data_IF_659373516767
#
_entry.id   IF_659373516767
#
_cell.length_a   1.000
_cell.length_b   1.000
_cell.length_c   1.000
_cell.angle_alpha   90.00
_cell.angle_beta   90.00
_cell.angle_gamma   90.00
#
_symmetry.space_group_name_H-M   'P 1'
#
loop_
_entity.id
_entity.type
_entity.pdbx_description
1 polymer ?
#
# COMPACT_ATOMS: atom_id res chain seq x y z
N UNK A 1 8.85 -0.98 42.62
CA UNK A 1 10.04 -0.78 43.61
C UNK A 1 9.88 -0.26 44.74
N UNK A 2 10.17 -0.88 46.09
CA UNK A 2 10.53 -0.51 47.02
C UNK A 2 11.99 -0.51 47.24
N UNK A 3 12.58 1.05 47.12
CA UNK A 3 13.88 0.81 47.49
C UNK A 3 14.95 -0.26 47.30
N UNK A 4 15.21 -0.08 45.60
CA UNK A 4 16.18 -1.14 45.63
C UNK A 4 16.50 -2.15 46.04
N UNK A 5 15.79 -2.92 45.95
CA UNK A 5 15.95 -4.33 46.70
C UNK A 5 15.44 -5.20 45.48
N UNK A 6 16.08 -6.25 44.67
CA UNK A 6 15.71 -6.96 44.31
C UNK A 6 15.12 -7.93 44.94
N UNK A 7 13.48 -8.48 44.80
CA UNK A 7 12.64 -9.50 45.42
C UNK A 7 12.50 -10.51 44.36
N UNK A 8 12.97 -11.76 44.92
CA UNK A 8 13.03 -12.69 43.22
C UNK A 8 11.56 -12.97 44.08
N UNK A 9 10.49 -13.62 42.30
CA UNK A 9 9.44 -13.30 42.02
C UNK A 9 8.59 -14.60 43.22
N UNK A 10 9.26 -15.39 43.85
CA UNK A 10 8.68 -16.40 44.62
C UNK A 10 8.82 -15.49 46.40
N UNK A 11 9.56 -15.12 46.35
CA UNK A 11 9.60 -14.10 47.48
C UNK A 11 8.09 -12.81 47.64
N UNK A 12 8.00 -12.29 46.32
CA UNK A 12 6.86 -11.37 46.25
C UNK A 12 5.73 -11.68 46.24
N UNK A 13 5.33 -13.40 45.26
CA UNK A 13 3.93 -13.70 45.53
C UNK A 13 3.54 -14.09 47.03
N UNK A 14 4.53 -14.68 48.08
CA UNK A 14 4.69 -14.57 49.32
C UNK A 14 4.34 -13.75 50.28
N UNK A 15 4.20 -12.32 49.68
CA UNK A 15 3.78 -11.54 50.83
C UNK A 15 3.12 -10.26 49.60
N UNK A 16 2.62 -10.79 49.00
CA UNK A 16 2.14 -10.67 48.07
C UNK A 16 -0.15 -9.88 48.89
N UNK A 17 -0.12 -10.50 49.70
CA UNK A 17 -1.37 -10.07 50.46
C UNK A 17 -1.02 -9.30 51.33
N UNK A 18 -0.10 -8.82 51.99
CA UNK A 18 0.72 -8.12 53.06
C UNK A 18 1.26 -6.44 52.83
N UNK A 19 0.97 -6.99 51.01
CA UNK A 19 1.42 -5.56 49.94
C UNK A 19 0.48 -4.90 49.33
N UNK A 20 -0.98 -5.88 49.31
CA UNK A 20 -1.60 -4.80 48.24
C UNK A 20 -1.60 -3.38 48.65
N UNK A 21 -1.38 -3.06 49.95
CA UNK A 21 -1.63 -1.10 50.22
C UNK A 21 -0.72 -0.73 49.62
N UNK A 22 0.35 -1.48 49.17
CA UNK A 22 1.58 -0.10 48.50
C UNK A 22 1.95 -0.49 47.07
N UNK A 23 0.82 -1.28 46.45
CA UNK A 23 0.84 -0.96 45.08
C UNK A 23 0.73 0.52 44.13
N UNK A 24 1.45 0.42 43.54
CA UNK A 24 1.59 2.19 43.16
C UNK A 24 0.41 1.40 41.65
N UNK A 25 -0.59 1.89 41.42
CA UNK A 25 -1.57 1.65 39.85
C UNK A 25 -1.07 2.21 38.47
N UNK A 26 0.21 3.09 38.89
CA UNK A 26 0.43 3.79 37.63
C UNK A 26 1.70 3.43 37.45
N UNK A 27 2.18 2.37 36.05
CA UNK A 27 3.61 2.00 35.60
C UNK A 27 4.13 3.04 34.68
N UNK A 28 5.49 3.60 35.48
CA UNK A 28 6.57 3.76 34.11
C UNK A 28 6.74 3.02 33.12
N UNK A 29 6.97 3.53 32.06
CA UNK A 29 7.28 2.43 30.33
C UNK A 29 7.64 1.86 30.73
N UNK A 30 9.12 2.46 31.22
CA UNK A 30 10.18 1.19 31.67
C UNK A 30 10.37 0.23 32.42
N UNK A 31 9.13 0.05 33.33
CA UNK A 31 9.17 -0.74 34.23
C UNK A 31 8.01 -2.01 34.08
N UNK A 32 7.21 -1.95 33.21
CA UNK A 32 6.41 -2.59 32.75
C UNK A 32 6.66 -4.06 32.87
N UNK A 33 7.87 -4.43 32.04
CA UNK A 33 8.05 -5.54 31.69
C UNK A 33 8.75 -6.49 33.12
N UNK A 34 9.34 -5.43 33.85
CA UNK A 34 9.91 -5.91 35.15
C UNK A 34 8.89 -6.08 36.11
N UNK A 35 7.82 -5.76 36.49
CA UNK A 35 6.40 -5.57 37.01
C UNK A 35 6.15 -7.11 36.59
N UNK A 36 5.84 -7.15 35.44
CA UNK A 36 5.53 -8.39 35.37
C UNK A 36 6.00 -9.53 35.48
N UNK A 37 6.95 -9.57 35.44
CA UNK A 37 7.88 -10.63 36.15
C UNK A 37 7.09 -11.03 37.54
N UNK A 38 6.44 -10.55 37.84
CA UNK A 38 5.74 -10.44 39.77
C UNK A 38 4.60 -11.22 39.43
N UNK A 39 3.94 -11.00 38.18
CA UNK A 39 2.40 -11.43 38.08
C UNK A 39 2.20 -13.24 37.75
N UNK A 40 0.75 -13.45 37.76
CA UNK A 40 0.24 -14.75 37.13
C UNK A 40 1.18 -15.29 35.93
N UNK A 41 1.44 -14.05 35.08
CA UNK A 41 1.74 -13.86 33.73
C UNK A 41 3.61 -13.96 33.65
N UNK A 42 4.02 -14.23 34.86
CA UNK A 42 5.44 -13.65 35.24
C UNK A 42 6.77 -14.42 34.20
N UNK A 43 5.72 -15.90 34.39
CA UNK A 43 6.65 -17.26 33.96
C UNK A 43 6.92 -17.16 32.36
N UNK A 44 5.28 -16.71 31.80
CA UNK A 44 5.42 -16.58 30.59
C UNK A 44 5.83 -15.37 29.95
N UNK A 45 6.29 -14.76 30.92
CA UNK A 45 7.00 -13.32 30.24
C UNK A 45 8.50 -13.48 30.83
N UNK A 46 9.08 -13.86 31.40
CA UNK A 46 10.58 -14.35 31.52
C UNK A 46 11.14 -15.11 30.27
N UNK A 47 9.49 -16.44 29.82
CA UNK A 47 10.00 -17.10 28.55
C UNK A 47 10.18 -16.39 27.41
N UNK A 48 9.51 -15.45 26.95
CA UNK A 48 9.17 -14.60 26.00
C UNK A 48 10.81 -13.72 26.01
N UNK A 49 11.23 -13.09 27.22
CA UNK A 49 12.52 -12.53 27.12
C UNK A 49 13.83 -13.46 27.03
N UNK A 50 13.66 -14.32 27.40
CA UNK A 50 14.57 -15.41 27.42
C UNK A 50 14.42 -15.83 25.66
N UNK A 51 13.64 -15.63 24.83
CA UNK A 51 13.51 -15.89 23.30
C UNK A 51 12.82 -17.53 23.42
N UNK A 52 12.30 -18.11 24.62
CA UNK A 52 11.92 -19.24 24.82
C UNK A 52 9.78 -19.30 24.38
N UNK A 53 9.85 -18.52 23.03
CA UNK A 53 8.72 -18.62 22.91
C UNK A 53 7.29 -19.50 22.90
N UNK A 54 7.81 -20.91 22.55
CA UNK A 54 7.23 -21.71 22.37
C UNK A 54 6.61 -22.32 23.98
N UNK A 55 7.35 -22.21 24.90
CA UNK A 55 7.26 -21.86 26.36
C UNK A 55 6.36 -21.16 27.29
N UNK A 56 6.84 -20.06 26.33
CA UNK A 56 5.79 -18.80 26.88
C UNK A 56 4.40 -19.47 26.64
N UNK A 57 4.03 -19.65 25.42
CA UNK A 57 2.79 -19.96 24.90
C UNK A 57 1.91 -21.07 25.50
N UNK A 58 3.20 -22.65 25.72
CA UNK A 58 2.41 -23.42 26.74
C UNK A 58 2.34 -23.04 28.27
N UNK A 59 2.86 -22.36 28.82
CA UNK A 59 2.67 -21.68 30.23
C UNK A 59 1.69 -20.62 30.52
N UNK A 60 1.81 -19.64 29.29
CA UNK A 60 0.86 -18.48 29.87
C UNK A 60 -0.67 -18.65 30.58
N UNK A 61 -1.13 -17.97 31.34
CA UNK A 61 -2.22 -18.20 32.08
C UNK A 61 -3.61 -18.37 31.54
N UNK A 62 -4.49 -18.70 31.43
CA UNK A 62 -5.70 -18.74 30.75
C UNK A 62 -7.37 -17.92 32.06
N UNK A 63 -6.46 -16.96 32.93
CA UNK A 63 -7.04 -16.23 33.95
C UNK A 63 -7.54 -14.98 33.59
N UNK A 64 -8.46 -14.41 33.44
CA UNK A 64 -8.90 -13.04 33.33
C UNK A 64 -8.04 -12.44 33.60
N UNK A 65 -7.73 -10.95 33.06
CA UNK A 65 -6.26 -9.90 34.06
C UNK A 65 -7.05 -9.30 34.80
N UNK A 66 -6.45 -9.01 36.10
CA UNK A 66 -7.21 -8.14 37.28
C UNK A 66 -6.49 -6.64 37.06
N UNK A 67 -5.47 -7.04 36.99
CA UNK A 67 -4.62 -5.91 37.03
C UNK A 67 -4.10 -5.22 35.48
N UNK A 68 -3.66 -3.41 35.72
CA UNK A 68 -3.20 -3.00 34.41
C UNK A 68 -1.55 -3.97 34.00
N UNK A 69 -0.90 -4.18 35.08
CA UNK A 69 0.39 -5.00 34.95
C UNK A 69 -0.25 -6.20 34.21
N UNK A 70 -0.95 -7.14 34.43
CA UNK A 70 -1.21 -8.36 33.63
C UNK A 70 -1.87 -8.11 32.01
N UNK A 71 -2.23 -7.07 31.94
CA UNK A 71 -3.44 -6.51 31.10
C UNK A 71 -1.45 -6.46 29.96
N UNK A 72 -0.94 -5.50 30.66
CA UNK A 72 0.45 -5.49 29.88
C UNK A 72 1.10 -6.98 29.40
N UNK A 73 1.11 -7.44 30.70
CA UNK A 73 1.70 -8.75 30.86
C UNK A 73 1.22 -9.81 29.40
N UNK A 74 0.06 -9.90 29.43
CA UNK A 74 -0.58 -10.57 28.30
C UNK A 74 -0.16 -10.34 27.20
N UNK A 75 -0.61 -8.89 26.94
CA UNK A 75 0.26 -8.40 25.37
C UNK A 75 0.99 -8.51 25.40
N UNK A 76 1.94 -8.74 26.27
CA UNK A 76 3.36 -8.49 25.92
C UNK A 76 3.95 -10.57 25.52
N UNK A 77 3.25 -11.12 25.91
CA UNK A 77 3.20 -12.56 25.31
C UNK A 77 2.31 -12.67 24.38
N UNK A 78 1.02 -12.02 23.85
CA UNK A 78 0.48 -12.32 22.75
C UNK A 78 1.31 -11.48 21.71
N UNK A 79 2.11 -10.49 21.64
CA UNK A 79 2.90 -9.72 21.15
C UNK A 79 4.02 -10.55 20.36
N UNK A 80 4.94 -11.19 21.20
CA UNK A 80 5.68 -12.36 21.03
C UNK A 80 5.32 -13.42 20.58
N UNK A 81 3.96 -14.28 20.54
CA UNK A 81 3.68 -15.30 20.30
C UNK A 81 2.97 -15.16 18.97
N UNK A 82 2.51 -14.04 18.64
CA UNK A 82 2.44 -13.00 17.11
C UNK A 82 3.49 -13.30 15.98
N UNK A 83 4.39 -12.79 16.93
CA UNK A 83 5.87 -13.04 16.23
C UNK A 83 6.27 -14.17 16.04
N UNK A 84 6.43 -14.62 16.81
CA UNK A 84 6.98 -16.40 16.89
C UNK A 84 6.12 -16.94 15.26
N UNK A 85 4.44 -17.09 15.04
CA UNK A 85 3.71 -17.44 14.30
C UNK A 85 4.03 -16.71 12.79
N UNK A 86 4.19 -15.58 12.73
CA UNK A 86 4.91 -15.26 11.58
C UNK A 86 6.27 -15.44 11.16
N UNK A 87 7.45 -15.58 12.07
CA UNK A 87 8.25 -16.32 12.14
C UNK A 87 8.37 -18.30 11.19
N UNK A 88 6.79 -18.66 11.22
CA UNK A 88 6.89 -19.92 11.27
C UNK A 88 6.00 -19.89 9.96
N UNK A 89 6.32 -18.29 8.95
CA UNK A 89 5.08 -18.59 7.75
C UNK A 89 3.63 -18.58 8.42
N UNK A 90 3.15 -18.58 9.67
CA UNK A 90 1.57 -19.11 9.80
C UNK A 90 0.93 -17.65 10.08
N UNK A 91 1.06 -16.44 9.38
CA UNK A 91 0.16 -15.11 9.33
C UNK A 91 -1.05 -15.29 10.13
N UNK A 92 -2.01 -16.20 9.58
CA UNK A 92 -3.12 -16.81 10.06
C UNK A 92 -3.16 -16.89 11.68
N UNK A 93 -2.75 -17.62 11.83
CA UNK A 93 -2.17 -17.98 13.25
C UNK A 93 -2.05 -16.80 14.21
N UNK A 94 -1.36 -16.17 13.44
CA UNK A 94 -0.77 -14.95 13.83
C UNK A 94 -1.80 -13.30 14.24
N UNK A 95 -2.62 -13.44 13.35
CA UNK A 95 -3.61 -12.54 13.81
C UNK A 95 -4.03 -12.31 14.99
N UNK A 96 -5.13 -13.64 15.99
CA UNK A 96 -5.58 -13.16 16.85
C UNK A 96 -4.98 -12.77 18.15
N UNK A 97 -3.37 -12.99 18.69
CA UNK A 97 -2.54 -12.92 19.21
C UNK A 97 -1.77 -11.31 18.98
N UNK A 98 -1.33 -10.83 17.60
CA UNK A 98 -1.21 -9.81 17.29
C UNK A 98 -2.76 -8.26 17.30
N UNK A 99 -3.89 -8.69 17.25
CA UNK A 99 -4.75 -7.93 17.70
C UNK A 99 -5.18 -8.01 19.39
N UNK A 100 -4.64 -8.73 19.83
CA UNK A 100 -4.56 -8.71 21.01
C UNK A 100 -3.17 -7.66 21.95
N UNK A 101 -2.62 -7.39 21.08
CA UNK A 101 -1.61 -6.47 21.67
C UNK A 101 -1.45 -5.31 20.78
N UNK A 102 -2.41 -5.23 20.16
CA UNK A 102 -2.14 -4.14 18.85
C UNK A 102 -1.91 -2.31 19.81
N UNK A 103 -2.65 -2.55 21.08
CA UNK A 103 -2.04 -0.79 21.83
C UNK A 103 -0.73 -0.81 21.90
N UNK A 104 -0.54 -2.07 22.36
CA UNK A 104 1.43 -2.26 22.87
C UNK A 104 1.99 -1.67 21.69
N UNK A 105 1.57 -2.59 20.32
CA UNK A 105 2.02 -2.62 19.40
C UNK A 105 2.25 -1.24 19.11
N UNK A 106 1.17 -0.20 18.58
CA UNK A 106 1.11 0.68 18.47
C UNK A 106 1.77 1.76 19.32
N UNK A 107 2.03 1.53 20.40
CA UNK A 107 2.93 2.60 21.38
C UNK A 107 4.30 2.34 21.33
N UNK A 108 4.46 1.47 20.73
CA UNK A 108 6.43 0.90 20.48
C UNK A 108 6.74 0.70 19.26
N UNK A 109 7.71 1.90 18.49
CA UNK A 109 7.85 1.63 17.05
C UNK A 109 9.26 0.25 17.02
N UNK A 110 10.26 -0.02 17.81
CA UNK A 110 10.86 -1.30 17.85
C UNK A 110 9.71 -2.77 17.87
N UNK A 111 8.81 -2.78 18.08
CA UNK A 111 7.31 -3.89 17.74
C UNK A 111 7.02 -3.49 16.66
N UNK A 112 6.64 -2.21 16.07
CA UNK A 112 6.13 -2.05 14.84
C UNK A 112 7.17 -2.74 13.48
N UNK A 113 8.81 -2.03 13.58
CA UNK A 113 9.25 -2.22 13.16
C UNK A 113 9.89 -4.00 13.00
N UNK A 114 9.60 -5.11 13.41
CA UNK A 114 9.91 -5.93 14.01
C UNK A 114 8.76 -6.95 13.35
N UNK A 115 7.63 -6.29 13.52
CA UNK A 115 6.11 -6.55 12.38
C UNK A 115 6.26 -6.51 11.04
N UNK A 116 6.58 -5.21 11.08
CA UNK A 116 6.87 -5.19 9.14
C UNK A 116 7.84 -5.69 8.88
N UNK A 117 8.85 -6.07 9.15
CA UNK A 117 10.36 -6.98 8.75
C UNK A 117 9.81 -8.22 8.36
N UNK A 118 9.02 -8.72 9.59
CA UNK A 118 8.39 -10.26 9.43
C UNK A 118 7.40 -10.24 8.23
N UNK A 119 6.52 -9.40 8.81
CA UNK A 119 5.41 -9.50 7.43
C UNK A 119 6.41 -9.18 6.02
N UNK A 120 7.17 -8.25 5.64
CA UNK A 120 7.74 -8.79 4.47
C UNK A 120 8.63 -9.94 4.06
N UNK A 121 9.04 -10.66 5.31
CA UNK A 121 9.27 -12.16 4.39
C UNK A 121 8.25 -12.53 5.00
N UNK A 122 7.09 -12.72 5.21
CA UNK A 122 5.96 -13.58 5.08
C UNK A 122 5.38 -13.20 3.49
N UNK A 123 5.44 -12.11 3.01
CA UNK A 123 4.64 -11.77 1.72
C UNK A 123 5.50 -12.46 0.48
N UNK A 124 6.36 -12.81 0.97
CA UNK A 124 7.47 -13.38 -0.11
C UNK A 124 7.03 -14.99 -0.64
N UNK A 125 6.36 -15.68 0.61
CA UNK A 125 5.78 -17.02 0.48
C UNK A 125 4.62 -17.03 0.56
N UNK A 126 4.16 -16.42 0.55
CA UNK A 126 2.28 -15.91 -0.04
C UNK A 126 2.33 -15.95 -2.10
N UNK A 127 1.44 -17.11 -2.35
CA UNK A 127 1.46 -17.65 -3.76
C UNK A 127 0.11 -17.20 -4.54
N UNK A 128 -1.03 -17.30 -3.59
CA UNK A 128 -2.16 -17.39 -3.91
C UNK A 128 -2.45 -15.46 -4.17
N UNK A 129 -3.09 -14.97 -5.30
CA UNK A 129 -3.59 -13.54 -4.95
C UNK A 129 -4.84 -12.82 -4.24
N UNK A 130 -5.58 -13.84 -3.92
CA UNK A 130 -6.61 -13.84 -2.69
C UNK A 130 -6.04 -13.91 -1.29
N UNK A 131 -4.83 -14.43 -1.18
CA UNK A 131 -4.38 -14.37 0.14
C UNK A 131 -3.76 -13.78 0.32
N UNK A 132 -2.35 -12.53 -0.68
CA UNK A 132 -2.28 -12.01 -0.79
C UNK A 132 -2.89 -10.44 -0.14
N UNK A 133 -4.22 -10.30 -0.96
CA UNK A 133 -5.16 -9.35 -0.36
C UNK A 133 -5.78 -9.48 1.24
N UNK A 134 -6.27 -10.69 1.71
CA UNK A 134 -5.81 -10.96 2.87
C UNK A 134 -4.89 -10.77 3.84
N UNK A 135 -3.66 -10.80 3.32
CA UNK A 135 -2.69 -10.61 4.05
C UNK A 135 -2.22 -9.36 4.18
N UNK A 136 -2.66 -8.41 2.88
CA UNK A 136 -2.40 -6.73 3.20
C UNK A 136 -3.38 -5.98 4.21
N UNK A 137 -4.38 -6.89 3.94
CA UNK A 137 -5.39 -5.95 4.92
C UNK A 137 -5.19 -6.04 6.23
N UNK A 138 -4.94 -7.47 6.37
CA UNK A 138 -4.29 -8.06 7.87
C UNK A 138 -3.24 -6.86 8.40
N UNK A 139 -2.06 -6.70 7.69
CA UNK A 139 -1.24 -6.11 8.17
C UNK A 139 -1.50 -4.50 8.02
N UNK A 140 -2.24 -4.26 7.20
CA UNK A 140 -2.79 -2.10 7.50
C UNK A 140 -3.25 -2.12 8.23
N UNK A 141 -4.77 -3.18 8.92
CA UNK A 141 -5.57 -2.80 10.20
C UNK A 141 -4.83 -3.49 11.29
N UNK A 142 -3.66 -3.81 11.64
CA UNK A 142 -2.60 -3.80 12.49
C UNK A 142 -1.52 -2.63 12.53
N UNK A 143 -1.18 -2.34 11.95
CA UNK A 143 0.11 -1.32 11.73
C UNK A 143 -0.30 -0.07 10.94
N UNK A 144 -0.88 -0.28 9.81
CA UNK A 144 -0.63 1.38 8.78
C UNK A 144 0.52 1.96 8.43
N UNK A 145 1.37 1.32 8.87
CA UNK A 145 2.73 1.44 8.35
C UNK A 145 2.67 2.06 7.37
N UNK A 146 3.99 2.44 6.41
CA UNK A 146 4.04 3.18 4.94
C UNK A 146 4.03 1.43 4.18
N UNK A 147 4.88 0.36 4.71
CA UNK A 147 4.93 -0.77 3.78
C UNK A 147 3.85 -1.69 4.07
N UNK A 148 2.89 -1.38 5.07
CA UNK A 148 1.44 -1.77 5.22
C UNK A 148 0.71 -1.63 4.30
N UNK A 149 0.64 0.14 4.26
CA UNK A 149 -0.37 0.88 3.01
C UNK A 149 0.31 0.55 1.66
N UNK A 150 1.13 0.70 1.51
CA UNK A 150 1.98 0.38 0.14
C UNK A 150 1.66 -1.01 -0.33
N UNK A 151 1.65 -2.19 0.32
CA UNK A 151 1.27 -2.86 -0.26
C UNK A 151 -0.05 -3.35 -0.52
N UNK A 152 -0.66 -2.81 0.70
CA UNK A 152 -2.58 -2.86 0.01
C UNK A 152 -2.82 -2.05 -0.84
N UNK A 153 -1.99 -1.13 -0.90
CA UNK A 153 -2.25 -0.32 -2.27
C UNK A 153 -2.17 -1.08 -3.55
N UNK A 154 -1.28 -1.19 -3.86
CA UNK A 154 -0.39 -2.04 -4.88
C UNK A 154 -1.64 -3.76 -5.02
N UNK A 155 -2.20 -4.15 -4.42
CA UNK A 155 -2.82 -5.81 -4.32
C UNK A 155 -3.68 -4.94 -4.32
N UNK A 156 -4.61 -3.79 -4.43
CA UNK A 156 -6.26 -3.18 -4.43
C UNK A 156 -6.15 -2.68 -5.63
N UNK A 157 -4.87 -2.55 -6.39
CA UNK A 157 -5.18 -1.67 -7.63
C UNK A 157 -5.11 -2.83 -8.32
N UNK A 158 -4.25 -3.90 -8.30
CA UNK A 158 -4.03 -5.05 -9.34
C UNK A 158 -5.34 -5.89 -9.28
N UNK A 159 -5.87 -5.98 -8.44
CA UNK A 159 -7.46 -6.42 -8.02
C UNK A 159 -8.00 -5.69 -9.13
N UNK A 160 -8.04 -4.10 -9.20
CA UNK A 160 -8.49 -3.33 -10.43
C UNK A 160 -8.61 -3.73 -11.55
N UNK A 161 -7.04 -4.03 -11.87
CA UNK A 161 -6.33 -4.25 -13.14
C UNK A 161 -6.72 -5.62 -13.94
N UNK A 162 -7.17 -6.21 -12.63
CA UNK A 162 -7.80 -7.85 -13.65
C UNK A 162 -9.50 -7.67 -13.91
N UNK A 163 -10.18 -6.78 -12.80
CA UNK A 163 -11.41 -6.22 -12.98
C UNK A 163 -11.65 -5.57 -14.31
N UNK A 164 -10.73 -4.66 -14.77
CA UNK A 164 -10.67 -3.95 -15.87
C UNK A 164 -10.35 -4.56 -17.25
N UNK A 165 -9.56 -5.45 -17.23
CA UNK A 165 -9.07 -6.30 -18.37
C UNK A 165 -9.98 -7.17 -18.40
N UNK A 166 -10.82 -8.15 -17.61
CA UNK A 166 -12.10 -8.91 -17.64
C UNK A 166 -13.76 -7.91 -17.76
N UNK A 167 -13.35 -6.78 -18.37
CA UNK A 167 -14.57 -5.39 -18.43
C UNK A 167 -15.69 -5.93 -17.44
N UNK A 168 -15.54 -6.39 -16.57
CA UNK A 168 -16.08 -6.15 -15.05
C UNK A 168 -16.48 -5.39 -14.66
N UNK A 169 -15.81 -4.11 -14.68
CA UNK A 169 -15.95 -2.57 -14.59
C UNK A 169 -15.73 -1.74 -15.44
N UNK A 170 -16.34 -0.82 -15.38
CA UNK A 170 -16.46 0.75 -16.36
C UNK A 170 -15.23 1.28 -15.73
N UNK A 171 -14.66 1.57 -16.95
CA UNK A 171 -13.46 2.66 -17.10
C UNK A 171 -13.71 4.28 -15.96
N UNK A 172 -14.84 4.40 -15.51
CA UNK A 172 -14.89 5.96 -14.75
C UNK A 172 -15.32 5.34 -13.10
N UNK A 173 -15.57 3.70 -13.18
CA UNK A 173 -16.17 3.83 -11.54
C UNK A 173 -14.54 2.87 -11.35
N UNK A 174 -13.60 2.33 -12.06
CA UNK A 174 -12.06 1.77 -11.65
C UNK A 174 -11.46 3.24 -11.22
N UNK A 175 -11.76 4.60 -12.15
CA UNK A 175 -11.28 5.85 -11.58
C UNK A 175 -11.07 6.25 -10.39
N UNK A 176 -12.55 6.21 -9.62
CA UNK A 176 -12.98 6.29 -8.42
C UNK A 176 -12.29 5.64 -7.45
N UNK A 177 -12.52 4.34 -7.78
CA UNK A 177 -11.73 2.97 -7.08
C UNK A 177 -10.50 3.74 -6.65
N UNK A 178 -9.97 3.90 -7.72
CA UNK A 178 -8.38 3.62 -7.52
C UNK A 178 -8.12 5.17 -7.13
N UNK A 179 -8.56 6.09 -6.79
CA UNK A 179 -8.39 7.63 -6.93
C UNK A 179 -8.47 7.29 -4.82
N UNK A 180 -9.61 6.21 -4.74
CA UNK A 180 -9.70 6.15 -2.91
C UNK A 180 -8.67 4.92 -2.81
N UNK A 181 -7.96 3.90 -3.68
CA UNK A 181 -6.90 3.37 -3.42
C UNK A 181 -5.94 4.33 -3.19
N UNK A 182 -5.25 5.31 -3.73
CA UNK A 182 -4.71 6.57 -3.82
C UNK A 182 -4.28 7.20 -2.01
N UNK A 183 -5.67 7.13 -1.80
CA UNK A 183 -5.69 7.86 -0.36
C UNK A 183 -4.91 6.83 1.21
N UNK A 184 -4.82 5.70 0.60
CA UNK A 184 -4.09 4.32 1.27
C UNK A 184 -2.52 4.90 1.04
N UNK A 185 -2.35 4.99 -0.44
CA UNK A 185 -0.40 5.45 -0.66
C UNK A 185 -0.59 6.33 -1.52
N UNK A 186 -0.30 7.62 -1.35
CA UNK A 186 -0.53 8.66 -2.25
C UNK A 186 0.81 8.58 -3.39
N UNK A 187 1.47 7.69 -3.17
CA UNK A 187 2.96 7.93 -3.69
C UNK A 187 3.68 6.55 -4.40
N UNK A 188 2.00 5.43 -4.29
CA UNK A 188 2.54 4.32 -4.66
C UNK A 188 2.61 4.01 -6.34
N UNK A 189 3.57 3.70 -6.89
CA UNK A 189 4.09 3.66 -8.18
C UNK A 189 3.02 2.92 -9.18
N UNK A 190 2.45 1.66 -8.64
CA UNK A 190 1.39 0.74 -8.96
C UNK A 190 0.25 1.44 -9.53
N UNK A 191 -0.35 2.27 -8.43
CA UNK A 191 -1.45 3.21 -7.88
C UNK A 191 -1.25 4.27 -9.48
N UNK A 192 -0.70 5.24 -8.65
CA UNK A 192 -0.32 6.18 -10.04
C UNK A 192 -0.13 5.70 -11.75
N UNK A 193 0.59 4.59 -12.01
CA UNK A 193 0.79 4.42 -13.41
C UNK A 193 -0.98 3.64 -13.91
N UNK A 194 -1.12 3.41 -12.75
CA UNK A 194 -2.67 2.44 -13.22
C UNK A 194 -4.11 3.54 -13.43
N UNK A 195 -3.66 4.89 -12.66
CA UNK A 195 -4.37 5.45 -13.02
C UNK A 195 -4.22 6.34 -14.49
N UNK A 196 -3.10 6.64 -14.40
CA UNK A 196 -2.95 7.43 -15.81
C UNK A 196 -2.85 6.53 -16.85
N UNK A 197 -2.76 5.27 -16.75
CA UNK A 197 -3.04 3.74 -18.10
C UNK A 197 -4.59 4.49 -17.96
N UNK A 198 -5.58 3.87 -17.51
CA UNK A 198 -6.93 4.41 -17.56
C UNK A 198 -7.41 5.72 -17.87
N UNK A 199 -6.61 6.46 -17.74
CA UNK A 199 -7.02 8.51 -17.80
C UNK A 199 -6.50 8.22 -19.45
N UNK A 200 -5.38 7.61 -20.03
CA UNK A 200 -4.94 7.50 -21.21
C UNK A 200 -5.81 6.93 -22.34
N UNK A 201 -6.32 6.14 -21.87
CA UNK A 201 -7.06 4.82 -22.06
C UNK A 201 -8.59 5.41 -22.51
N UNK A 202 -9.23 6.18 -21.34
CA UNK A 202 -10.40 6.99 -21.60
C UNK A 202 -10.31 7.75 -22.90
N UNK A 203 -9.08 8.71 -22.66
CA UNK A 203 -8.99 10.17 -23.62
C UNK A 203 -9.00 9.87 -25.12
N UNK A 204 -8.09 8.37 -25.15
CA UNK A 204 -7.65 7.39 -26.30
C UNK A 204 -9.43 7.31 -26.86
N UNK A 205 -10.70 6.18 -26.21
CA UNK A 205 -11.54 6.41 -26.69
C UNK A 205 -11.90 7.39 -27.21
N UNK A 206 -12.16 8.30 -26.40
CA UNK A 206 -13.24 9.33 -27.06
C UNK A 206 -12.61 10.16 -27.87
N UNK A 207 -11.13 10.43 -28.23
CA UNK A 207 -10.53 10.66 -29.83
C UNK A 207 -10.77 9.42 -30.28
N UNK A 208 -11.47 9.06 -30.47
CA UNK A 208 -11.37 7.61 -31.97
C UNK A 208 -12.83 7.54 -31.98
N UNK A 209 -13.58 7.54 -30.92
CA UNK A 209 -15.07 8.26 -31.31
C UNK A 209 -15.01 9.48 -32.27
N UNK A 210 -14.25 10.52 -31.89
CA UNK A 210 -14.08 11.88 -32.63
C UNK A 210 -13.90 11.66 -33.50
N UNK A 211 -12.88 10.91 -34.00
CA UNK A 211 -12.03 10.32 -35.51
C UNK A 211 -13.30 9.76 -36.21
N UNK A 212 -14.01 9.22 -35.89
CA UNK A 212 -15.01 7.53 -36.96
C UNK A 212 -15.91 9.08 -37.01
N UNK A 213 -16.78 9.90 -36.15
CA UNK A 213 -17.41 11.09 -36.77
C UNK A 213 -16.82 12.14 -37.61
N UNK A 214 -15.44 12.28 -37.55
CA UNK A 214 -14.89 13.18 -38.87
C UNK A 214 -15.05 14.24 -37.98
N UNK A 215 -15.08 14.08 -36.64
CA UNK A 215 -14.81 15.99 -35.34
C UNK A 215 -13.23 15.93 -35.66
N UNK A 216 -12.58 16.26 -36.80
CA UNK A 216 -11.04 16.77 -36.45
C UNK A 216 -10.52 17.91 -35.47
N UNK A 217 -11.17 18.99 -35.52
CA UNK A 217 -11.19 19.90 -35.36
C UNK A 217 -11.17 20.16 -33.57
N UNK A 218 -12.25 18.99 -33.47
CA UNK A 218 -12.97 18.73 -31.97
C UNK A 218 -11.67 18.14 -31.49
N UNK A 219 -11.25 17.03 -32.08
CA UNK A 219 -10.30 15.78 -31.36
C UNK A 219 -8.67 16.99 -31.20
N UNK A 220 -8.17 17.58 -32.63
CA UNK A 220 -7.18 18.58 -31.88
C UNK A 220 -7.04 19.11 -30.80
N UNK A 221 -8.81 20.03 -30.69
CA UNK A 221 -8.64 20.80 -29.19
C UNK A 221 -8.42 20.02 -28.07
N UNK A 222 -9.21 18.96 -28.34
CA UNK A 222 -8.96 18.13 -26.74
C UNK A 222 -7.78 17.48 -26.87
N UNK A 223 -6.97 17.00 -27.80
CA UNK A 223 -5.63 16.40 -27.95
C UNK A 223 -5.01 17.27 -26.93
N UNK A 224 -5.05 18.35 -27.92
CA UNK A 224 -4.45 19.96 -27.22
C UNK A 224 -4.25 20.42 -25.79
N UNK A 225 -5.58 20.41 -25.44
CA UNK A 225 -6.23 20.16 -23.96
C UNK A 225 -5.36 19.31 -22.66
N UNK A 226 -5.35 17.86 -23.71
CA UNK A 226 -4.92 17.30 -22.90
C UNK A 226 -3.74 17.51 -21.79
N UNK A 227 -3.42 16.71 -20.53
CA UNK A 227 -2.34 16.74 -19.82
C UNK A 227 -1.16 15.85 -19.95
N UNK A 228 -1.67 14.34 -20.59
CA UNK A 228 -1.08 13.24 -20.90
C UNK A 228 -0.54 13.21 -22.61
N UNK A 229 1.27 13.78 -22.50
CA UNK A 229 1.75 13.80 -23.64
C UNK A 229 1.34 12.73 -24.45
N UNK A 230 1.57 11.33 -23.73
CA UNK A 230 1.21 10.22 -24.59
C UNK A 230 0.04 10.12 -25.83
N UNK A 231 -0.84 10.95 -25.45
CA UNK A 231 -2.10 10.92 -26.18
C UNK A 231 -1.74 12.14 -26.93
N UNK A 232 -1.36 13.18 -26.41
CA UNK A 232 -0.71 14.40 -27.66
C UNK A 232 0.64 13.83 -28.60
N UNK A 233 0.93 12.95 -28.08
CA UNK A 233 2.36 12.32 -29.26
C UNK A 233 1.37 11.78 -30.62
N UNK A 234 0.08 10.27 -29.65
CA UNK A 234 -0.21 9.52 -30.91
C UNK A 234 -1.11 10.35 -31.84
N UNK A 235 -2.35 11.46 -30.91
CA UNK A 235 -2.87 12.16 -32.06
C UNK A 235 -1.94 13.18 -33.06
N UNK A 236 -0.74 13.66 -32.50
CA UNK A 236 -0.15 14.45 -32.93
C UNK A 236 0.48 13.10 -34.35
N UNK A 237 1.03 12.48 -33.65
CA UNK A 237 1.62 10.72 -34.78
C UNK A 237 0.36 10.66 -35.45
N UNK A 238 -0.67 10.13 -35.90
CA UNK A 238 -1.65 9.94 -36.70
C UNK A 238 -1.93 10.84 -37.86
N UNK A 239 -1.67 12.52 -37.73
CA UNK A 239 -1.95 13.46 -38.87
C UNK A 239 -0.66 13.42 -39.36
N UNK A 240 0.29 13.65 -39.27
CA UNK A 240 1.68 12.62 -39.72
C UNK A 240 2.30 12.13 -40.32
N UNK A 241 1.02 10.73 -40.01
CA UNK A 241 1.44 9.71 -40.47
C UNK A 241 0.25 9.83 -41.76
N UNK A 242 -0.78 10.27 -41.96
CA UNK A 242 -1.90 10.66 -42.92
C UNK A 242 -0.97 11.48 -44.25
N UNK A 243 -0.67 12.72 -43.34
CA UNK A 243 0.44 13.38 -44.48
C UNK A 243 1.75 12.39 -45.04
N UNK A 244 2.38 11.78 -44.36
CA UNK A 244 3.86 11.68 -45.02
C UNK A 244 2.95 10.10 -45.97
N UNK A 245 2.24 9.52 -45.30
CA UNK A 245 1.38 8.14 -46.62
C UNK A 245 0.77 8.65 -48.14
N UNK A 246 -0.06 9.77 -47.26
CA UNK A 246 -0.77 10.40 -48.14
C UNK A 246 0.48 11.33 -49.74
N UNK A 247 1.34 11.76 -49.17
CA UNK A 247 2.25 12.08 -50.20
C UNK A 247 3.02 10.82 -51.00
N UNK A 248 3.95 9.94 -50.10
CA UNK A 248 3.82 8.67 -50.75
C UNK A 248 3.31 8.18 -51.61
N UNK A 249 2.41 7.73 -51.23
CA UNK A 249 1.13 7.19 -52.41
C UNK A 249 0.86 8.11 -53.53
N UNK A 250 1.41 9.34 -53.33
CA UNK A 250 0.96 10.34 -54.76
C UNK A 250 -1.25 10.84 -54.64
N UNK A 251 -1.49 10.41 -53.25
CA UNK A 251 -3.02 10.55 -53.14
C UNK A 251 -3.08 11.84 -52.81
N UNK A 252 -2.50 12.36 -52.41
CA UNK A 252 -2.55 14.18 -51.38
C UNK A 252 -1.89 14.90 -52.36
N UNK A 253 -3.05 15.93 -52.97
CA UNK A 253 -2.40 17.07 -53.79
C UNK A 253 -3.17 18.56 -53.56
N UNK A 254 -3.95 18.42 -51.84
CA UNK A 254 -4.28 19.73 -52.11
C UNK A 254 -3.22 20.29 -50.78
N UNK A 255 -2.81 21.22 -51.36
CA UNK A 255 -1.51 22.25 -50.47
C UNK A 255 -2.46 22.67 -48.89
N UNK A 256 -3.80 23.28 -49.51
CA UNK A 256 -4.57 23.60 -48.06
C UNK A 256 -4.23 22.30 -46.71
N UNK A 257 -4.77 20.75 -47.31
CA UNK A 257 -4.76 20.00 -46.83
C UNK A 257 -3.51 19.36 -46.01
N UNK A 258 -2.61 19.56 -46.79
CA UNK A 258 -1.00 19.56 -46.43
C UNK A 258 -0.62 20.25 -45.47
N UNK A 259 -1.24 21.85 -45.33
CA UNK A 259 -1.04 22.16 -44.44
C UNK A 259 -1.39 22.51 -43.30
N UNK A 260 -2.85 22.07 -43.48
CA UNK A 260 -3.77 21.80 -42.12
C UNK A 260 -3.31 20.50 -41.11
N UNK A 261 -3.28 19.28 -41.94
CA UNK A 261 -2.59 18.47 -41.24
C UNK A 261 -1.53 18.54 -40.27
N UNK A 262 0.00 19.30 -41.08
CA UNK A 262 0.88 19.30 -40.63
C UNK A 262 0.58 20.44 -38.78
N UNK A 263 -0.15 21.36 -39.41
CA UNK A 263 -0.51 22.78 -38.21
C UNK A 263 -1.33 22.10 -37.24
N UNK A 264 -2.22 20.84 -37.61
CA UNK A 264 -2.84 20.00 -36.39
C UNK A 264 -1.86 19.05 -35.33
N UNK A 265 -0.90 18.72 -36.12
CA UNK A 265 0.06 17.79 -34.99
C UNK A 265 1.10 18.79 -34.64
N UNK A 266 1.25 19.88 -34.90
CA UNK A 266 2.23 21.14 -34.60
C UNK A 266 1.26 21.74 -33.50
N UNK A 267 0.16 22.06 -33.25
CA UNK A 267 -0.42 22.71 -32.54
C UNK A 267 -0.96 21.44 -31.30
N UNK A 268 -0.80 20.26 -31.68
CA UNK A 268 -0.97 19.41 -30.23
C UNK A 268 0.38 19.23 -29.68
N UNK A 269 1.80 19.25 -30.56
CA UNK A 269 2.84 18.46 -29.85
C UNK A 269 4.05 19.36 -30.49
N UNK A 270 4.34 20.52 -30.52
CA UNK A 270 5.03 21.45 -31.14
C UNK A 270 6.68 21.43 -31.07
N UNK A 271 7.04 20.47 -29.33
CA UNK A 271 8.42 20.34 -29.27
C UNK A 271 8.71 19.18 -29.41
N UNK A 272 8.07 18.56 -30.02
CA UNK A 272 8.73 16.37 -30.22
C UNK A 272 9.65 16.72 -30.97
N UNK A 273 10.77 16.16 -30.56
CA UNK A 273 11.94 16.00 -31.65
C UNK A 273 11.63 14.99 -32.68
N UNK A 274 10.86 14.20 -32.94
CA UNK A 274 10.85 13.33 -33.38
C UNK A 274 10.13 14.15 -34.92
N UNK A 275 8.98 14.98 -34.25
CA UNK A 275 8.39 15.75 -35.66
C UNK A 275 8.99 16.70 -36.47
N UNK A 276 10.28 17.47 -35.53
CA UNK A 276 10.85 18.73 -35.90
C UNK A 276 11.00 18.76 -37.51
N UNK A 277 11.86 17.60 -38.10
CA UNK A 277 12.12 17.81 -39.52
C UNK A 277 10.96 18.03 -40.46
N UNK A 278 9.89 17.44 -40.29
CA UNK A 278 8.60 17.73 -40.61
C UNK A 278 7.90 19.26 -40.62
N UNK A 279 7.72 19.21 -39.70
CA UNK A 279 7.31 20.76 -39.18
C UNK A 279 8.44 22.18 -39.64
N UNK A 280 9.52 21.74 -40.12
CA UNK A 280 10.45 22.57 -40.50
C UNK A 280 10.03 22.31 -41.81
N UNK A 281 10.20 21.06 -42.54
CA UNK A 281 9.60 21.22 -44.13
C UNK A 281 8.35 22.12 -44.57
N UNK A 282 7.69 21.63 -43.60
CA UNK A 282 6.01 22.70 -43.81
C UNK A 282 6.45 24.08 -43.55
N UNK A 283 7.25 24.50 -43.04
CA UNK A 283 8.06 25.68 -42.32
C UNK A 283 7.36 26.01 -40.89
N UNK A 284 6.44 25.27 -40.44
CA UNK A 284 5.74 26.00 -38.87
C UNK A 284 6.97 26.18 -38.42
N UNK A 285 6.52 27.29 -37.51
CA UNK A 285 7.30 27.68 -36.18
C UNK A 285 6.40 28.01 -35.00
#
# INVERSE_FOLDING_TARGET
MVKNLLIMPGCYHHYLQTWQNILVDNIDSSQKILRSLYTDWGLAVAACVEGDIQRAIQIKPSNKTVTVVETFACKFVAYHEGCYQLQQYKWREAILPLNQAKSEIQASLNWQQEIDKLCTLQRQNISNFTEHLEFAQFWYDLLASQLARSYLAEYKAEQLREKLANETISSEKALRELQEIKKIDEYNPVVTDLIERVEVTQELKEIDRLLRNGQYETMVKRARLTHHERVRFIVANFFLEILIDGLKNGNLHDPKLIMQLGSWAYEICPNEPEFQAIYQSLRLR
#
